data_IF_774499332889
#
_entry.id   IF_774499332889
#
_cell.length_a   1.000
_cell.length_b   1.000
_cell.length_c   1.000
_cell.angle_alpha   90.00
_cell.angle_beta   90.00
_cell.angle_gamma   90.00
#
_symmetry.space_group_name_H-M   'P 1'
#
loop_
_entity.id
_entity.type
_entity.pdbx_description
1 polymer ?
#
# COMPACT_ATOMS: atom_id res chain seq x y z
N UNK A 1 -5.80 1.63 0.70
CA UNK A 1 -5.89 3.57 0.77
C UNK A 1 -6.77 4.19 -0.29
N UNK A 2 -7.73 5.06 -0.11
CA UNK A 2 -8.70 5.35 -1.07
C UNK A 2 -8.68 7.08 -0.89
N UNK A 3 -7.26 7.43 0.15
CA UNK A 3 -7.90 8.81 0.34
C UNK A 3 -7.06 9.93 -0.95
N UNK A 4 -7.59 11.37 -0.62
CA UNK A 4 -7.55 12.13 -1.66
C UNK A 4 -6.05 12.49 -2.33
N UNK A 5 -5.07 12.11 -1.72
CA UNK A 5 -3.35 12.14 -2.64
C UNK A 5 -3.23 11.20 -3.69
N UNK A 6 -4.19 10.04 -3.44
CA UNK A 6 -4.35 9.11 -4.58
C UNK A 6 -4.81 9.02 -5.87
N UNK A 7 -5.32 10.37 -5.90
CA UNK A 7 -5.84 10.86 -6.70
C UNK A 7 -5.08 11.65 -8.01
N UNK A 8 -3.88 12.07 -7.66
CA UNK A 8 -2.89 12.39 -8.47
C UNK A 8 -1.90 11.49 -9.14
N UNK A 9 -1.80 11.64 -10.49
CA UNK A 9 -0.84 10.97 -11.45
C UNK A 9 -0.36 11.70 -12.88
N UNK A 10 0.62 11.77 -13.09
CA UNK A 10 1.40 12.67 -14.02
C UNK A 10 1.02 11.60 -15.56
N UNK A 11 0.71 10.58 -15.04
CA UNK A 11 0.50 9.75 -16.37
C UNK A 11 -1.02 9.67 -16.36
N UNK A 12 -1.50 9.07 -18.14
CA UNK A 12 -2.85 8.14 -18.05
C UNK A 12 -4.00 8.06 -16.95
N UNK A 13 -3.20 7.18 -15.60
CA UNK A 13 -3.60 7.00 -14.90
C UNK A 13 -3.45 7.80 -13.55
N UNK A 14 -4.39 7.42 -12.46
CA UNK A 14 -3.50 8.15 -11.02
C UNK A 14 -3.25 7.11 -10.43
N UNK A 15 -2.34 7.45 -9.21
CA UNK A 15 -2.29 6.21 -8.32
C UNK A 15 -3.30 5.23 -7.55
N UNK A 16 -4.44 5.65 -7.43
CA UNK A 16 -5.44 5.04 -7.16
C UNK A 16 -5.57 4.18 -7.88
N UNK A 17 -6.08 4.02 -9.25
CA UNK A 17 -6.27 3.20 -10.43
C UNK A 17 -5.13 2.05 -10.28
N UNK A 18 -4.19 2.29 -10.31
CA UNK A 18 -2.90 1.91 -10.75
C UNK A 18 -3.05 0.74 -8.82
N UNK A 19 -3.07 1.46 -7.91
CA UNK A 19 -3.42 0.49 -6.92
C UNK A 19 -4.98 -0.51 -6.68
N UNK A 20 -5.57 -0.34 -7.23
CA UNK A 20 -6.84 -1.10 -7.17
C UNK A 20 -6.82 -1.53 -8.21
N UNK A 21 -6.20 -1.71 -9.66
CA UNK A 21 -5.55 -2.90 -10.39
C UNK A 21 -4.59 -3.73 -9.81
N UNK A 22 -3.80 -3.01 -9.21
CA UNK A 22 -2.81 -3.94 -8.07
C UNK A 22 -3.36 -5.06 -7.27
N UNK A 23 -4.38 -4.33 -6.41
CA UNK A 23 -5.09 -4.97 -5.17
C UNK A 23 -5.89 -6.33 -6.23
N UNK A 24 -7.13 -5.66 -7.41
CA UNK A 24 -7.66 -6.71 -7.90
C UNK A 24 -6.83 -7.57 -8.29
N UNK A 25 -5.60 -7.61 -9.05
CA UNK A 25 -4.90 -8.91 -9.87
C UNK A 25 -4.57 -9.37 -8.45
N UNK A 26 -4.22 -9.33 -7.55
CA UNK A 26 -3.73 -9.62 -6.57
C UNK A 26 -4.99 -11.17 -5.89
N UNK A 27 -5.92 -9.87 -5.17
CA UNK A 27 -6.95 -10.63 -5.13
C UNK A 27 -7.71 -11.86 -6.18
N UNK A 28 -7.63 -11.71 -7.68
CA UNK A 28 -7.52 -12.75 -8.74
C UNK A 28 -6.79 -13.84 -8.23
N UNK A 29 -5.61 -13.80 -8.34
CA UNK A 29 -4.29 -14.35 -8.31
C UNK A 29 -4.76 -15.92 -6.94
N UNK A 30 -4.69 -15.04 -6.33
CA UNK A 30 -5.06 -15.71 -4.83
C UNK A 30 -6.33 -16.94 -5.11
N UNK A 31 -7.11 -15.92 -5.54
CA UNK A 31 -8.58 -16.32 -5.59
C UNK A 31 -8.43 -17.74 -6.32
N UNK A 32 -7.98 -17.86 -7.44
CA UNK A 32 -7.40 -18.94 -8.37
C UNK A 32 -6.61 -19.62 -7.63
N UNK A 33 -5.94 -19.58 -6.61
CA UNK A 33 -5.15 -20.29 -6.40
C UNK A 33 -5.87 -21.40 -4.90
N UNK A 34 -7.47 -20.56 -5.00
CA UNK A 34 -8.20 -21.42 -3.78
C UNK A 34 -8.29 -20.89 -2.52
N UNK A 35 -7.39 -19.64 -2.47
CA UNK A 35 -7.09 -18.78 -0.76
C UNK A 35 -8.58 -17.78 -0.93
N UNK A 36 -8.87 -17.73 0.32
CA UNK A 36 -9.53 -16.70 1.10
C UNK A 36 -9.47 -15.45 0.57
N UNK A 37 -10.01 -14.34 0.30
CA UNK A 37 -9.64 -13.30 -0.10
C UNK A 37 -10.62 -11.96 0.40
N UNK A 38 -10.27 -11.37 0.88
CA UNK A 38 -10.92 -10.60 2.01
C UNK A 38 -10.58 -8.99 1.10
N UNK A 39 -11.01 -7.85 1.36
CA UNK A 39 -10.71 -6.40 0.84
C UNK A 39 -11.48 -5.45 2.35
N UNK A 40 -10.15 -4.41 2.40
CA UNK A 40 -10.43 -3.89 3.40
C UNK A 40 -10.46 -2.14 2.47
N UNK A 41 -10.69 -1.27 2.85
CA UNK A 41 -10.93 0.12 2.04
C UNK A 41 -11.20 0.82 2.90
N UNK A 42 -10.36 2.14 2.67
CA UNK A 42 -10.38 3.13 3.96
C UNK A 42 -10.17 4.34 3.08
N UNK A 43 -10.24 5.75 3.97
CA UNK A 43 -9.69 6.76 3.93
C UNK A 43 -9.19 7.59 5.42
N UNK A 44 -10.04 8.34 5.87
CA UNK A 44 -10.01 8.46 7.46
C UNK A 44 -10.57 7.89 8.20
N UNK A 45 -11.13 6.91 7.61
CA UNK A 45 -12.31 5.81 8.11
C UNK A 45 -12.08 4.61 7.12
N UNK A 46 -12.67 3.23 7.91
CA UNK A 46 -12.93 2.16 7.11
C UNK A 46 -14.35 2.44 6.05
N UNK A 47 -14.12 2.71 4.99
CA UNK A 47 -15.47 2.94 4.03
C UNK A 47 -15.71 1.45 3.73
N UNK A 48 -15.26 0.32 3.15
CA UNK A 48 -15.66 -0.77 2.92
C UNK A 48 -15.02 -2.19 3.74
N UNK A 49 -15.79 -3.66 4.28
CA UNK A 49 -15.09 -4.15 4.94
C UNK A 49 -15.89 -5.21 4.28
N UNK A 50 -15.00 -6.11 3.64
CA UNK A 50 -15.69 -7.79 2.51
C UNK A 50 -14.86 -8.52 3.39
N UNK A 51 -15.13 -9.39 4.31
CA UNK A 51 -14.63 -10.47 4.88
C UNK A 51 -13.43 -11.16 3.96
N UNK A 52 -13.08 -12.46 4.30
CA UNK A 52 -11.91 -12.85 3.43
C UNK A 52 -13.22 -14.37 3.51
N UNK A 53 -13.72 -14.89 2.33
CA UNK A 53 -14.09 -15.71 1.38
C UNK A 53 -13.35 -16.67 0.21
N UNK A 54 -13.52 -17.86 0.23
CA UNK A 54 -13.39 -18.56 -1.09
C UNK A 54 -15.00 -18.97 -1.73
N UNK A 55 -16.09 -18.39 -2.67
CA UNK A 55 -17.03 -18.05 -2.99
C UNK A 55 -17.47 -17.92 -4.14
N UNK A 56 -18.54 -18.60 -4.77
CA UNK A 56 -18.83 -18.07 -6.07
C UNK A 56 -19.74 -16.46 -5.98
N UNK A 57 -19.04 -15.90 -6.84
CA UNK A 57 -19.52 -14.24 -6.64
C UNK A 57 -19.16 -13.40 -5.70
N UNK A 58 -17.92 -14.32 -5.14
CA UNK A 58 -17.58 -13.14 -3.96
C UNK A 58 -16.31 -12.22 -4.64
N UNK A 59 -15.37 -12.95 -5.40
CA UNK A 59 -14.51 -11.95 -5.98
C UNK A 59 -14.97 -10.88 -7.05
N UNK A 60 -15.99 -10.81 -8.10
CA UNK A 60 -16.99 -10.15 -8.36
C UNK A 60 -17.67 -9.10 -7.76
N UNK A 61 -17.89 -9.06 -6.42
CA UNK A 61 -18.24 -8.02 -5.40
C UNK A 61 -16.99 -7.65 -4.84
N UNK A 62 -15.66 -7.73 -4.99
CA UNK A 62 -14.15 -7.37 -4.46
C UNK A 62 -13.70 -6.10 -5.45
N UNK A 63 -14.13 -7.20 -6.73
CA UNK A 63 -13.96 -6.11 -7.85
C UNK A 63 -14.74 -4.55 -8.07
N UNK A 64 -16.26 -5.03 -7.80
CA UNK A 64 -17.33 -3.89 -7.61
C UNK A 64 -16.85 -3.14 -6.68
N UNK A 65 -16.01 -3.43 -5.49
CA UNK A 65 -15.89 -2.25 -4.59
C UNK A 65 -14.74 -1.98 -4.89
N UNK A 66 -13.74 -2.18 -5.33
CA UNK A 66 -12.62 -1.37 -6.01
C UNK A 66 -12.92 -0.71 -6.79
N UNK A 67 -13.71 -0.87 -8.04
CA UNK A 67 -14.13 0.13 -9.23
C UNK A 67 -14.48 1.11 -8.81
N UNK A 68 -15.49 1.52 -7.40
CA UNK A 68 -16.18 2.65 -6.75
C UNK A 68 -15.35 3.71 -6.56
N UNK A 69 -15.83 4.83 -7.16
CA UNK A 69 -14.52 6.46 -6.98
C UNK A 69 -14.05 6.76 -5.45
N UNK A 70 -12.80 6.89 -5.56
CA UNK A 70 -11.86 7.30 -4.39
C UNK A 70 -13.13 9.01 -3.61
N UNK A 71 -13.28 8.97 -2.73
CA UNK A 71 -13.94 9.92 -2.09
C UNK A 71 -13.33 10.69 -0.85
N UNK A 72 -12.15 10.00 -0.12
CA UNK A 72 -11.41 10.75 0.78
C UNK A 72 -10.78 11.94 0.80
N UNK A 73 -10.70 12.10 1.99
CA UNK A 73 -10.58 14.14 2.01
C UNK A 73 -9.17 14.44 2.54
N UNK A 74 -8.73 13.09 3.26
CA UNK A 74 -7.30 12.91 3.96
C UNK A 74 -6.93 11.14 4.20
N UNK A 75 -6.03 11.04 4.39
CA UNK A 75 -5.14 10.04 4.85
C UNK A 75 -4.77 9.71 6.73
N UNK A 76 -5.90 8.89 7.20
CA UNK A 76 -5.45 8.08 8.50
C UNK A 76 -5.54 6.63 8.23
N UNK A 77 -4.09 6.38 8.69
CA UNK A 77 -3.54 4.68 8.71
C UNK A 77 -3.57 4.79 9.84
N UNK A 78 -3.70 4.94 10.79
CA UNK A 78 -4.04 4.40 12.24
C UNK A 78 -5.51 3.88 12.49
N UNK A 79 -7.02 4.58 12.08
CA UNK A 79 -7.94 3.94 12.60
C UNK A 79 -8.21 2.64 12.11
N UNK A 80 -8.13 2.89 10.66
CA UNK A 80 -8.23 1.71 9.74
C UNK A 80 -7.46 0.95 9.91
N UNK A 81 -5.80 0.75 10.31
CA UNK A 81 -5.27 -0.68 10.56
C UNK A 81 -5.10 -1.26 12.28
N UNK A 82 -5.50 0.11 12.81
CA UNK A 82 -5.95 -1.16 14.48
C UNK A 82 -7.70 -1.32 14.66
N UNK A 83 -8.54 -1.13 13.41
CA UNK A 83 -9.71 -1.73 13.39
C UNK A 83 -9.42 -3.31 12.78
N UNK A 84 -8.52 -3.06 11.67
CA UNK A 84 -8.16 -4.02 11.20
C UNK A 84 -7.70 -5.47 12.09
N UNK A 85 -6.98 -4.94 12.89
CA UNK A 85 -6.19 -6.23 14.37
C UNK A 85 -7.82 -6.54 14.90
N UNK A 86 -8.69 -5.74 15.44
CA UNK A 86 -9.87 -6.41 16.37
C UNK A 86 -10.49 -7.27 15.42
N UNK A 87 -10.96 -6.90 13.99
CA UNK A 87 -11.72 -7.87 13.30
C UNK A 87 -11.03 -8.86 12.41
N UNK A 88 -10.06 -8.57 12.15
CA UNK A 88 -9.29 -10.25 11.50
C UNK A 88 -8.78 -10.66 12.35
N UNK A 89 -8.65 -12.01 12.97
CA UNK A 89 -8.84 -12.81 13.85
C UNK A 89 -7.55 -14.06 14.17
N UNK A 90 -8.24 -14.28 12.63
CA UNK A 90 -7.58 -15.40 11.90
C UNK A 90 -6.12 -14.89 11.34
N UNK A 91 -4.92 -15.80 11.85
CA UNK A 91 -3.83 -15.47 10.99
C UNK A 91 -4.13 -15.20 9.53
N UNK A 92 -3.25 -14.39 9.19
CA UNK A 92 -3.69 -14.07 7.31
C UNK A 92 -2.51 -13.47 7.04
N UNK A 93 -2.31 -13.81 5.32
CA UNK A 93 -1.49 -12.47 4.78
C UNK A 93 -2.13 -11.24 4.69
N UNK A 94 -1.43 -9.69 5.06
CA UNK A 94 -1.91 -8.81 4.74
C UNK A 94 -1.50 -7.82 4.00
N UNK A 95 -2.14 -7.59 2.64
CA UNK A 95 -1.13 -6.74 1.50
C UNK A 95 -1.85 -5.33 1.68
N UNK A 96 -1.05 -4.36 2.27
CA UNK A 96 -1.38 -2.82 2.35
C UNK A 96 -0.56 -1.85 1.46
N UNK A 97 -1.53 -1.33 0.35
CA UNK A 97 -1.29 -0.74 -0.68
C UNK A 97 -1.67 0.67 -0.61
N UNK A 98 -0.60 1.49 -0.74
CA UNK A 98 -0.76 3.19 -0.25
C UNK A 98 0.85 3.97 -0.69
N UNK A 99 0.96 4.80 -0.55
CA UNK A 99 1.73 5.75 -0.83
C UNK A 99 2.69 5.67 0.57
N UNK A 100 2.54 5.77 2.27
CA UNK A 100 2.79 5.35 3.23
C UNK A 100 3.77 6.60 3.39
N UNK A 101 3.13 7.62 3.10
CA UNK A 101 3.77 9.64 3.63
C UNK A 101 3.48 9.52 4.81
N UNK A 102 2.52 8.98 5.21
CA UNK A 102 2.38 8.87 6.83
C UNK A 102 3.50 9.65 7.76
N UNK A 103 3.11 9.22 9.47
CA UNK A 103 4.51 9.86 9.73
C UNK A 103 5.13 8.15 10.56
N UNK A 104 6.11 7.85 10.42
CA UNK A 104 6.59 6.47 10.48
C UNK A 104 6.58 6.13 11.71
N UNK A 105 6.77 6.85 12.76
CA UNK A 105 5.67 6.66 14.32
C UNK A 105 4.46 5.80 13.92
N UNK A 106 3.43 6.13 13.24
CA UNK A 106 2.10 5.73 13.19
C UNK A 106 2.38 4.36 12.26
N UNK A 107 2.78 4.34 11.65
CA UNK A 107 3.22 3.17 10.54
C UNK A 107 3.69 1.87 11.38
N UNK A 108 4.79 2.33 12.28
CA UNK A 108 5.33 1.60 12.82
C UNK A 108 4.64 0.85 14.00
N UNK A 109 3.99 1.49 14.52
CA UNK A 109 3.11 1.00 15.27
C UNK A 109 2.03 0.15 14.97
N UNK A 110 1.27 0.67 13.79
CA UNK A 110 0.48 -0.04 13.55
C UNK A 110 0.98 -1.78 12.91
N UNK A 111 2.33 -1.65 12.56
CA UNK A 111 2.79 -2.81 12.02
C UNK A 111 2.96 -3.77 13.18
N UNK A 112 3.75 -3.45 13.96
CA UNK A 112 4.06 -4.08 14.64
C UNK A 112 2.86 -4.61 15.97
N UNK A 113 1.43 -3.68 15.37
CA UNK A 113 0.50 -4.46 16.54
C UNK A 113 0.09 -5.69 15.31
N UNK A 114 0.14 -5.36 13.70
CA UNK A 114 -0.31 -6.50 13.19
C UNK A 114 0.26 -7.85 13.21
N UNK A 115 2.08 -7.96 13.54
CA UNK A 115 2.80 -8.52 13.47
C UNK A 115 2.61 -9.41 14.71
N UNK A 116 2.48 -8.46 15.66
CA UNK A 116 2.30 -9.03 17.26
C UNK A 116 0.84 -9.65 17.07
N UNK A 117 -0.36 -9.82 16.47
CA UNK A 117 -1.86 -10.63 16.39
C UNK A 117 -1.51 -11.69 15.17
N UNK A 118 0.27 -12.24 15.13
CA UNK A 118 0.31 -13.02 14.17
C UNK A 118 0.36 -12.94 12.43
N UNK A 119 -0.31 -11.28 12.02
CA UNK A 119 -0.54 -11.47 10.62
C UNK A 119 1.34 -11.32 9.83
N UNK A 120 1.41 -12.15 8.57
CA UNK A 120 2.36 -11.77 7.62
C UNK A 120 2.12 -10.50 6.86
N UNK A 121 2.42 -9.65 7.02
CA UNK A 121 2.49 -8.18 6.12
C UNK A 121 3.47 -8.20 5.07
N UNK A 122 2.83 -7.43 4.03
CA UNK A 122 3.51 -6.83 3.13
C UNK A 122 2.78 -5.53 2.45
N UNK A 123 3.99 -4.73 2.23
CA UNK A 123 3.76 -3.14 1.71
C UNK A 123 3.67 -3.02 0.50
N UNK A 124 3.37 -2.52 -0.20
CA UNK A 124 3.35 -2.01 -1.92
C UNK A 124 3.72 -0.80 -1.75
N UNK A 125 3.95 0.38 -1.65
CA UNK A 125 4.15 1.73 -1.65
C UNK A 125 4.21 2.14 -3.22
N UNK A 126 3.10 2.91 -3.47
CA UNK A 126 2.77 3.48 -4.81
C UNK A 126 3.06 4.57 -4.83
N UNK A 127 3.83 5.46 -5.89
CA UNK A 127 4.32 6.75 -5.86
C UNK A 127 4.45 7.19 -7.60
N UNK A 128 3.66 8.12 -7.62
CA UNK A 128 4.13 8.86 -9.02
C UNK A 128 5.35 8.80 -9.64
N UNK A 129 6.16 8.84 -10.57
CA UNK A 129 7.00 8.94 -11.18
C UNK A 129 7.20 10.87 -11.21
N UNK A 130 6.61 11.74 -11.03
CA UNK A 130 6.63 13.05 -11.09
C UNK A 130 7.27 13.02 -9.21
N UNK A 131 6.40 12.22 -8.66
CA UNK A 131 7.03 12.57 -7.34
C UNK A 131 8.79 12.04 -6.88
N UNK A 132 8.67 10.92 -7.88
CA UNK A 132 10.12 10.49 -7.27
C UNK A 132 11.07 10.97 -8.12
N UNK A 133 11.14 11.75 -9.53
CA UNK A 133 12.13 12.92 -10.17
C UNK A 133 11.90 14.04 -9.73
N UNK A 134 10.78 14.67 -9.35
CA UNK A 134 10.35 16.15 -8.86
C UNK A 134 10.58 17.49 -9.93
N UNK A 135 10.30 16.11 -11.28
CA UNK A 135 10.42 16.95 -12.75
C UNK A 135 9.11 18.48 -13.16
N UNK A 136 9.35 19.39 -12.76
CA UNK A 136 8.58 20.35 -12.74
C UNK A 136 10.13 21.47 -13.29
N UNK A 137 9.43 21.74 -14.23
CA UNK A 137 10.69 22.90 -14.85
C UNK A 137 10.22 23.89 -15.12
N UNK A 138 9.08 24.39 -13.83
CA UNK A 138 8.62 26.04 -13.80
C UNK A 138 7.85 26.05 -12.81
N UNK A 139 8.19 27.20 -11.95
CA UNK A 139 7.85 27.57 -10.77
C UNK A 139 6.20 27.13 -10.98
N UNK A 140 5.54 26.52 -10.09
CA UNK A 140 4.15 26.31 -10.21
C UNK A 140 3.67 26.42 -8.78
N UNK A 141 2.48 26.75 -8.83
CA UNK A 141 1.16 26.67 -7.24
C UNK A 141 1.21 25.34 -7.14
N UNK A 142 1.56 25.10 -6.07
CA UNK A 142 1.47 23.61 -5.32
C UNK A 142 0.10 24.13 -4.86
N UNK A 143 -0.73 23.21 -4.63
CA UNK A 143 -1.83 22.88 -3.95
C UNK A 143 -1.80 21.86 -3.18
N UNK A 144 -1.57 22.00 -1.80
CA UNK A 144 -1.62 20.90 -0.69
C UNK A 144 -3.00 20.66 -0.73
N UNK A 145 -3.28 19.22 -1.33
CA UNK A 145 -4.60 18.60 -1.11
C UNK A 145 -5.54 17.50 -0.41
N UNK A 146 -4.49 17.78 0.84
CA UNK A 146 -5.28 17.62 2.10
C UNK A 146 -5.89 18.62 2.64
N UNK A 147 -5.00 19.96 2.89
CA UNK A 147 -5.01 21.32 3.63
C UNK A 147 -5.82 22.42 2.44
N UNK A 148 -5.84 21.81 1.15
CA UNK A 148 -6.53 23.03 -0.03
C UNK A 148 -5.23 24.13 -0.34
N UNK A 149 -4.52 24.52 0.42
CA UNK A 149 -3.60 25.53 0.83
C UNK A 149 -2.80 25.49 -0.35
N UNK A 150 -2.50 26.64 -1.28
CA UNK A 150 -1.62 26.89 -2.20
C UNK A 150 -0.28 27.48 -2.08
N UNK A 151 0.77 27.08 -2.04
CA UNK A 151 1.89 27.33 -1.85
C UNK A 151 2.99 27.29 -3.38
N UNK A 152 3.58 28.53 -3.31
CA UNK A 152 4.15 29.33 -4.65
C UNK A 152 5.65 28.19 -4.19
N UNK A 153 6.15 27.25 -5.02
CA UNK A 153 7.51 26.73 -4.55
C UNK A 153 8.13 27.13 -5.90
N UNK A 154 9.58 27.31 -5.93
CA UNK A 154 10.46 27.45 -7.01
C UNK A 154 11.05 25.93 -6.83
N UNK A 155 10.75 25.22 -8.29
CA UNK A 155 10.79 23.84 -7.85
C UNK A 155 12.71 23.53 -8.07
N UNK A 156 13.53 24.63 -8.48
CA UNK A 156 15.03 24.30 -8.70
C UNK A 156 15.22 24.24 -6.95
N UNK A 157 15.10 24.79 -6.03
CA UNK A 157 15.29 25.45 -4.99
C UNK A 157 15.07 23.91 -4.17
N UNK A 158 13.42 23.52 -4.19
CA UNK A 158 12.36 22.42 -3.66
C UNK A 158 13.29 21.59 -3.44
N UNK A 159 13.30 20.80 -4.75
CA UNK A 159 13.93 20.03 -5.39
C UNK A 159 14.51 18.94 -4.52
N UNK A 160 15.82 19.45 -4.39
CA UNK A 160 16.85 18.16 -3.75
C UNK A 160 16.54 18.22 -2.46
N UNK A 161 15.55 19.67 -1.15
CA UNK A 161 15.03 18.63 -0.19
C UNK A 161 13.84 18.07 -0.20
N UNK A 162 13.17 18.21 -1.00
CA UNK A 162 11.89 17.06 -1.43
C UNK A 162 12.50 16.08 -1.52
N UNK A 163 12.81 15.50 -2.52
CA UNK A 163 13.70 14.25 -2.77
C UNK A 163 14.68 13.59 -2.26
N UNK A 164 15.32 14.33 -1.07
CA UNK A 164 16.35 14.06 0.13
C UNK A 164 15.19 13.64 1.06
N UNK A 165 14.28 14.04 1.17
CA UNK A 165 12.98 13.89 2.29
C UNK A 165 12.45 12.73 1.79
N UNK A 166 11.42 12.35 0.77
CA UNK A 166 11.20 11.04 0.30
C UNK A 166 11.87 9.94 0.56
N UNK A 167 13.11 10.15 0.01
CA UNK A 167 14.07 9.25 -0.11
C UNK A 167 14.71 8.70 1.25
N UNK A 168 14.68 9.26 2.27
CA UNK A 168 14.72 9.16 3.54
C UNK A 168 13.93 8.61 4.60
N UNK A 169 12.40 9.21 3.86
CA UNK A 169 10.86 8.87 4.32
C UNK A 169 10.43 6.86 3.78
N UNK A 170 11.06 6.79 2.47
CA UNK A 170 11.05 5.60 2.20
C UNK A 170 11.94 4.34 2.68
N UNK A 171 13.20 5.04 2.47
CA UNK A 171 14.41 4.28 3.64
C UNK A 171 13.83 3.58 5.21
N UNK A 172 13.68 4.35 5.63
CA UNK A 172 12.23 4.41 7.07
C UNK A 172 11.33 3.53 6.89
N UNK A 173 10.48 3.26 5.71
CA UNK A 173 9.26 2.73 5.96
C UNK A 173 9.97 0.98 5.21
N UNK A 174 11.22 1.17 4.83
CA UNK A 174 12.02 0.06 4.39
C UNK A 174 12.55 -0.62 5.77
N UNK A 175 13.17 -0.23 6.09
CA UNK A 175 13.98 -0.30 7.51
C UNK A 175 13.29 -0.84 8.56
N UNK A 176 11.81 -0.29 8.92
CA UNK A 176 10.49 -0.66 10.18
C UNK A 176 10.16 -1.96 9.27
N UNK A 177 9.84 -1.74 8.19
CA UNK A 177 9.06 -3.22 7.33
C UNK A 177 10.09 -4.79 7.62
N UNK A 178 11.50 -4.62 7.43
CA UNK A 178 12.62 -5.39 7.41
C UNK A 178 13.01 -5.94 8.97
N UNK A 179 13.12 -4.65 9.89
CA UNK A 179 12.79 -4.86 11.66
C UNK A 179 11.60 -5.97 12.10
N UNK A 180 10.36 -5.34 11.43
CA UNK A 180 9.25 -6.65 11.91
C UNK A 180 9.01 -7.49 11.26
N UNK A 181 10.06 -7.94 10.30
CA UNK A 181 10.04 -9.09 8.94
C UNK A 181 8.76 -9.29 8.27
N UNK A 182 8.53 -7.82 7.81
CA UNK A 182 7.06 -7.55 6.83
C UNK A 182 8.13 -7.33 5.61
N UNK A 183 7.10 -7.82 4.29
CA UNK A 183 7.70 -7.18 2.84
C UNK A 183 7.46 -5.92 2.88
N UNK A 184 8.21 -5.49 1.62
CA UNK A 184 8.17 -4.07 1.46
C UNK A 184 8.72 -4.17 -0.17
N UNK A 185 7.78 -3.32 -1.03
CA UNK A 185 8.06 -3.01 -2.43
C UNK A 185 7.64 -1.31 -3.27
N UNK A 186 8.33 -1.31 -3.25
CA UNK A 186 7.92 0.11 -4.48
C UNK A 186 7.74 0.25 -5.55
N UNK A 187 6.69 0.62 -5.60
CA UNK A 187 5.96 0.84 -6.86
C UNK A 187 5.27 2.25 -7.95
N UNK A 188 6.29 1.90 -8.88
CA UNK A 188 6.15 3.19 -9.61
C UNK A 188 5.40 3.43 -10.79
N UNK A 189 4.33 3.89 -10.77
CA UNK A 189 2.91 3.90 -11.71
C UNK A 189 2.95 4.05 -13.33
N UNK A 190 4.69 4.34 -13.27
CA UNK A 190 5.47 3.99 -14.86
C UNK A 190 5.65 2.86 -15.26
N UNK A 191 5.47 1.92 -13.96
CA UNK A 191 6.24 0.48 -14.28
C UNK A 191 5.16 -0.61 -14.24
N UNK A 192 5.25 -1.66 -15.24
CA UNK A 192 4.41 -2.79 -15.32
C UNK A 192 3.67 -3.11 -14.46
N UNK A 193 2.51 -3.45 -13.68
CA UNK A 193 1.81 -4.54 -13.05
C UNK A 193 2.47 -5.31 -12.45
N UNK A 194 2.85 -6.28 -13.49
CA UNK A 194 3.43 -7.31 -13.67
C UNK A 194 4.72 -7.94 -12.86
N UNK A 195 5.69 -6.51 -13.15
CA UNK A 195 6.76 -6.79 -11.80
C UNK A 195 6.48 -6.86 -10.22
N UNK A 196 5.36 -5.93 -9.72
CA UNK A 196 5.07 -5.93 -8.68
C UNK A 196 4.41 -7.40 -8.14
N UNK A 197 3.41 -7.99 -9.23
CA UNK A 197 2.95 -9.80 -9.47
C UNK A 197 4.19 -10.60 -9.10
N UNK A 198 5.51 -10.01 -9.82
CA UNK A 198 6.42 -11.48 -10.22
C UNK A 198 7.43 -10.86 -8.22
N UNK A 199 7.89 -9.90 -8.01
CA UNK A 199 8.34 -9.74 -6.39
C UNK A 199 7.20 -10.21 -5.32
N UNK A 200 5.90 -9.87 -5.21
CA UNK A 200 5.46 -10.61 -4.56
C UNK A 200 5.56 -12.32 -4.47
N UNK A 201 5.05 -13.23 -5.88
CA UNK A 201 5.32 -14.15 -5.40
C UNK A 201 6.55 -14.95 -5.51
N UNK A 202 7.91 -14.14 -5.60
CA UNK A 202 8.73 -14.57 -5.05
C UNK A 202 9.05 -14.42 -3.56
N UNK A 203 8.78 -13.19 -3.29
CA UNK A 203 8.95 -13.11 -1.96
C UNK A 203 8.22 -14.49 -1.15
N UNK A 204 7.09 -14.53 -1.24
CA UNK A 204 6.19 -15.32 -0.84
C UNK A 204 6.80 -17.05 -1.40
N UNK A 205 7.68 -17.18 -2.07
CA UNK A 205 8.14 -18.90 -2.48
C UNK A 205 9.04 -18.45 -1.39
N UNK A 206 10.09 -17.51 -1.34
CA UNK A 206 11.52 -17.14 -0.42
C UNK A 206 11.05 -17.59 1.18
N UNK A 207 9.79 -16.99 1.28
CA UNK A 207 9.21 -16.93 3.37
C UNK A 207 8.58 -18.62 2.73
N UNK A 208 7.81 -19.54 2.19
CA UNK A 208 8.06 -20.75 2.31
C UNK A 208 8.84 -21.80 2.34
N UNK A 209 9.80 -21.19 1.72
CA UNK A 209 10.79 -22.07 1.65
C UNK A 209 12.00 -22.17 3.27
N UNK A 210 11.88 -21.13 4.19
CA UNK A 210 12.15 -20.95 4.88
C UNK A 210 11.89 -21.18 5.98
N UNK A 211 9.98 -21.35 6.27
CA UNK A 211 9.37 -21.86 6.93
C UNK A 211 9.65 -23.63 7.25
N UNK A 212 9.70 -23.99 5.71
CA UNK A 212 9.85 -25.36 5.78
C UNK A 212 10.90 -25.61 6.32
N UNK A 213 12.34 -25.16 5.84
CA UNK A 213 13.44 -25.44 6.91
C UNK A 213 14.12 -25.72 8.27
N UNK A 214 12.95 -24.49 9.47
CA UNK A 214 12.85 -24.06 10.32
C UNK A 214 11.71 -25.39 11.05
N UNK A 215 10.97 -26.09 9.83
CA UNK A 215 10.25 -26.85 10.97
C UNK A 215 10.88 -28.32 10.60
N UNK A 216 12.09 -28.28 9.49
CA UNK A 216 12.23 -29.71 9.36
C UNK A 216 13.87 -29.71 10.11
N UNK A 217 14.05 -28.77 10.88
CA UNK A 217 15.39 -28.96 11.84
C UNK A 217 15.21 -29.08 13.28
N UNK A 218 13.85 -29.22 13.40
CA UNK A 218 13.16 -29.56 14.79
C UNK A 218 12.65 -31.29 14.88
N UNK A 219 12.77 -31.57 13.79
CA UNK A 219 12.55 -33.33 13.99
C UNK A 219 13.89 -34.01 13.68
#
# INVERSE_FOLDING_TARGET
DHSRSKDYGSLGWTKSQYANTLAATLAYFLHQQGDAVGLLTFDEQIRDYLPARNRIGHLRRLMLLLDQATAGTATDLVAPLKRIVEIVRKRSLMVLISDFLAPIETLERNLTALAAAGHEVMLFQVLDPAELAFNFDRAVMFRDVESGRDLFIDPATARKEYLQRLNAHSAAVRATCQRLGAGCRSCSTDRPLELAMFDFLRERQQRSKSTNRFARSRQ
#
